data_IF_854307143269
#
_entry.id   IF_854307143269
#
_cell.length_a   1.000
_cell.length_b   1.000
_cell.length_c   1.000
_cell.angle_alpha   90.00
_cell.angle_beta   90.00
_cell.angle_gamma   90.00
#
_symmetry.space_group_name_H-M   'P 1'
#
loop_
_entity.id
_entity.type
_entity.pdbx_description
1 polymer ?
#
# COMPACT_ATOMS: atom_id res chain seq x y z
N UNK A 1 -9.78 28.43 18.52
CA UNK A 1 -8.75 28.03 17.59
C UNK A 1 -7.35 28.88 17.27
N UNK A 2 -6.29 28.86 17.67
CA UNK A 2 -5.91 29.65 17.66
C UNK A 2 -5.40 29.86 16.07
N UNK A 3 -5.09 31.29 15.15
CA UNK A 3 -4.34 31.25 13.78
C UNK A 3 -3.47 30.52 13.78
N UNK A 4 -3.29 29.67 12.63
CA UNK A 4 -1.94 28.86 12.67
C UNK A 4 -1.44 30.00 12.01
N UNK A 5 -0.10 29.78 12.79
CA UNK A 5 1.56 30.83 11.48
C UNK A 5 1.83 30.31 10.46
N UNK A 6 0.91 29.68 9.65
CA UNK A 6 1.04 29.39 8.08
C UNK A 6 -0.65 28.97 7.45
N UNK A 7 -0.87 29.43 6.09
CA UNK A 7 -2.05 29.65 5.56
C UNK A 7 -2.20 28.41 4.83
N UNK A 8 -3.40 27.98 4.24
CA UNK A 8 -3.87 26.48 3.90
C UNK A 8 -2.84 26.70 2.43
N UNK A 9 -2.65 27.52 1.81
CA UNK A 9 -1.71 27.86 0.69
C UNK A 9 -0.66 27.30 0.68
N UNK A 10 0.06 27.46 1.94
CA UNK A 10 1.43 27.80 1.91
C UNK A 10 1.65 25.72 1.86
N UNK A 11 0.90 25.63 3.17
CA UNK A 11 1.02 23.94 3.41
C UNK A 11 0.73 23.52 1.93
N UNK A 12 -0.53 23.50 1.49
CA UNK A 12 -0.84 22.47 -0.11
C UNK A 12 0.49 22.57 -1.04
N UNK A 13 1.00 24.16 -1.00
CA UNK A 13 2.17 23.64 -2.10
C UNK A 13 3.14 23.29 -1.63
N UNK A 14 3.70 23.11 -0.42
CA UNK A 14 4.38 22.25 0.49
C UNK A 14 4.17 20.47 -0.24
N UNK A 15 2.58 20.33 -0.13
CA UNK A 15 2.85 18.89 -0.47
C UNK A 15 2.83 18.85 -1.77
N UNK A 16 1.91 19.76 -2.79
CA UNK A 16 2.01 19.94 -4.47
C UNK A 16 3.73 19.64 -4.51
N UNK A 17 4.91 20.26 -4.04
CA UNK A 17 6.13 20.04 -3.74
C UNK A 17 6.71 18.35 -3.56
N UNK A 18 6.23 18.28 -2.61
CA UNK A 18 6.31 16.60 -2.38
C UNK A 18 6.06 15.57 -2.81
N UNK A 19 4.87 16.24 -3.75
CA UNK A 19 4.48 14.71 -4.70
C UNK A 19 5.00 14.80 -5.99
N UNK A 20 5.24 15.82 -6.31
CA UNK A 20 6.55 16.09 -7.43
C UNK A 20 7.87 15.42 -7.62
N UNK A 21 8.21 15.76 -6.62
CA UNK A 21 9.78 15.67 -6.24
C UNK A 21 10.20 14.89 -5.27
N UNK A 22 8.97 14.32 -3.96
CA UNK A 22 9.56 13.60 -2.84
C UNK A 22 9.67 11.82 -3.36
N UNK A 23 11.11 11.68 -3.13
CA UNK A 23 11.24 10.06 -4.01
C UNK A 23 12.06 9.59 -2.00
N UNK A 24 12.30 8.44 -2.53
CA UNK A 24 13.08 7.70 -0.94
C UNK A 24 11.84 6.81 -0.41
N UNK A 25 11.02 6.42 -0.94
CA UNK A 25 9.49 5.64 -0.48
C UNK A 25 9.22 6.40 1.06
N UNK A 26 8.10 5.61 1.84
CA UNK A 26 7.41 6.12 2.86
C UNK A 26 8.12 6.99 3.71
N UNK A 27 8.98 5.69 4.09
CA UNK A 27 9.72 6.73 5.50
C UNK A 27 10.55 7.98 5.29
N UNK A 28 10.95 8.01 4.27
CA UNK A 28 11.90 9.61 3.82
C UNK A 28 11.21 10.36 3.50
N UNK A 29 9.64 10.47 2.76
CA UNK A 29 8.74 11.10 2.82
C UNK A 29 8.20 11.72 4.00
N UNK A 30 8.15 10.92 4.85
CA UNK A 30 8.02 10.88 6.55
C UNK A 30 8.82 11.81 7.27
N UNK A 31 10.09 11.37 7.02
CA UNK A 31 11.56 12.26 7.64
C UNK A 31 11.11 13.65 7.16
N UNK A 32 10.81 13.67 5.77
CA UNK A 32 10.57 14.83 4.90
C UNK A 32 9.64 16.07 5.44
N UNK A 33 8.93 15.09 5.70
CA UNK A 33 7.44 16.02 6.83
C UNK A 33 8.26 16.63 7.90
N UNK A 34 8.55 15.72 8.99
CA UNK A 34 8.79 16.03 10.35
C UNK A 34 10.30 17.01 9.55
N UNK A 35 11.58 17.25 9.51
CA UNK A 35 12.61 18.08 9.19
C UNK A 35 11.69 19.34 8.48
N UNK A 36 10.75 19.35 7.19
CA UNK A 36 10.59 20.17 7.18
C UNK A 36 9.37 21.01 7.78
N UNK A 37 8.24 20.52 8.21
CA UNK A 37 7.46 20.97 8.77
C UNK A 37 7.70 21.12 10.68
N UNK A 38 7.90 20.37 10.97
CA UNK A 38 8.65 20.46 12.44
C UNK A 38 9.56 21.11 12.92
N UNK A 39 11.08 20.82 12.64
CA UNK A 39 12.07 21.35 12.51
C UNK A 39 12.27 22.86 11.99
N UNK A 40 12.09 22.79 10.70
CA UNK A 40 12.84 24.09 9.83
C UNK A 40 11.49 24.94 10.18
N UNK A 41 10.57 25.00 9.85
CA UNK A 41 9.61 25.88 9.59
C UNK A 41 8.49 26.00 10.97
N UNK A 42 8.64 25.12 11.59
CA UNK A 42 7.66 24.77 12.74
C UNK A 42 6.02 25.38 12.72
N UNK A 43 5.91 24.76 11.81
CA UNK A 43 4.22 24.91 11.44
C UNK A 43 3.39 23.62 12.55
N UNK A 44 4.09 22.70 12.72
CA UNK A 44 3.55 21.46 13.30
C UNK A 44 4.53 21.36 14.35
N UNK A 45 3.74 21.10 15.63
CA UNK A 45 4.30 20.42 16.72
C UNK A 45 5.25 18.88 16.95
N UNK A 46 5.84 18.68 17.50
CA UNK A 46 6.28 17.32 17.16
C UNK A 46 5.41 16.67 18.64
N UNK A 47 4.51 16.90 19.04
CA UNK A 47 3.22 15.87 19.00
C UNK A 47 1.98 15.47 18.30
N UNK A 48 1.71 16.91 17.62
CA UNK A 48 1.05 17.01 16.42
C UNK A 48 1.77 15.54 15.43
N UNK A 49 2.57 15.51 14.93
CA UNK A 49 3.43 14.61 14.04
C UNK A 49 3.39 13.67 14.93
N UNK A 50 3.77 13.17 16.06
CA UNK A 50 3.87 12.18 16.43
C UNK A 50 2.76 11.38 16.20
N UNK A 51 1.40 12.18 16.92
CA UNK A 51 -0.27 11.36 17.00
C UNK A 51 -0.54 11.14 15.34
N UNK A 52 0.07 12.04 14.67
CA UNK A 52 -0.31 12.02 13.24
C UNK A 52 0.59 10.95 12.38
N UNK A 53 1.52 10.61 13.00
CA UNK A 53 2.19 9.15 12.27
C UNK A 53 2.01 7.91 13.21
N UNK A 54 1.61 8.22 14.45
CA UNK A 54 0.83 6.63 15.29
C UNK A 54 -0.54 6.51 14.54
N UNK A 55 -1.21 7.28 14.10
CA UNK A 55 -2.41 6.98 13.36
C UNK A 55 -2.15 6.45 11.77
N UNK A 56 -1.32 7.52 11.33
CA UNK A 56 -0.80 6.26 9.73
C UNK A 56 -0.53 5.33 10.21
N UNK A 57 0.45 4.95 11.17
CA UNK A 57 1.07 3.54 11.61
C UNK A 57 -0.27 2.25 11.61
N UNK A 58 -1.02 2.66 12.41
CA UNK A 58 -2.20 1.70 12.74
C UNK A 58 -4.06 2.04 11.72
N UNK A 59 -3.78 2.87 11.10
CA UNK A 59 -4.84 2.79 9.82
C UNK A 59 -4.35 2.07 8.67
N UNK A 60 -5.17 1.77 7.63
CA UNK A 60 -5.17 1.43 6.67
C UNK A 60 -5.31 2.19 5.65
N UNK A 61 -3.99 2.28 5.17
CA UNK A 61 -3.31 3.44 3.80
C UNK A 61 -2.17 3.12 3.48
N UNK A 62 -1.27 4.11 2.55
CA UNK A 62 -0.04 4.24 2.66
C UNK A 62 0.41 5.63 3.31
N UNK A 63 1.38 5.20 4.52
CA UNK A 63 1.99 5.34 5.41
C UNK A 63 1.74 7.38 5.04
N UNK A 64 2.82 7.93 4.14
CA UNK A 64 2.93 9.11 4.07
C UNK A 64 1.57 9.96 3.29
N UNK A 65 1.01 8.97 2.37
CA UNK A 65 -0.25 9.86 2.22
C UNK A 65 -1.14 10.21 3.61
N UNK A 66 -1.38 8.91 4.25
CA UNK A 66 -2.12 9.33 5.70
C UNK A 66 -1.84 10.19 6.52
N UNK A 67 -0.25 10.40 6.72
CA UNK A 67 0.40 11.65 7.41
C UNK A 67 0.49 12.51 6.76
N UNK A 68 0.15 13.01 5.71
CA UNK A 68 -0.12 13.47 4.72
C UNK A 68 -2.08 15.02 5.32
N UNK A 69 -2.32 13.59 4.80
CA UNK A 69 -3.62 13.90 5.26
C UNK A 69 -4.17 14.34 6.53
N UNK A 70 -3.50 13.44 7.56
CA UNK A 70 -3.67 14.13 9.53
C UNK A 70 -2.98 15.62 9.33
N UNK A 71 -2.05 15.92 8.91
CA UNK A 71 -1.59 17.01 9.11
C UNK A 71 -1.95 18.11 8.20
N UNK A 72 -3.10 17.59 7.20
CA UNK A 72 -3.77 18.97 6.71
C UNK A 72 -4.90 18.92 7.64
N UNK A 73 -5.56 18.19 8.45
CA UNK A 73 -6.60 17.42 9.51
C UNK A 73 -5.85 18.67 10.53
N UNK A 74 -4.90 18.47 11.45
CA UNK A 74 -4.37 19.14 12.56
C UNK A 74 -5.52 20.94 12.51
N UNK A 75 -4.97 21.45 11.87
CA UNK A 75 -5.29 22.81 11.68
C UNK A 75 -6.08 23.58 11.09
N UNK A 76 -6.77 22.73 9.76
CA UNK A 76 -7.55 22.95 8.93
C UNK A 76 -8.69 22.21 8.57
N UNK A 77 -8.72 20.62 9.60
CA UNK A 77 -9.76 20.07 9.50
C UNK A 77 -10.14 19.55 8.37
N UNK A 78 -10.97 19.16 8.09
CA UNK A 78 -11.35 18.66 6.75
C UNK A 78 -11.51 19.29 5.49
N UNK A 79 -11.05 20.28 5.46
CA UNK A 79 -10.90 21.29 4.16
C UNK A 79 -9.24 21.06 4.38
N UNK A 80 -8.55 21.45 5.03
CA UNK A 80 -7.19 20.97 5.02
C UNK A 80 -6.92 19.53 4.59
N UNK A 81 -7.08 18.65 5.39
CA UNK A 81 -7.46 17.21 5.00
C UNK A 81 -7.32 16.74 3.38
N UNK A 82 -8.35 17.64 2.91
CA UNK A 82 -9.31 17.32 1.72
C UNK A 82 -7.65 17.88 0.70
N UNK A 83 -7.56 18.96 0.96
CA UNK A 83 -6.72 20.29 -0.16
C UNK A 83 -5.30 19.43 -0.19
N UNK A 84 -4.68 19.03 1.08
CA UNK A 84 -3.68 18.40 1.41
C UNK A 84 -3.39 17.19 0.70
N UNK A 85 -4.41 16.15 0.89
CA UNK A 85 -4.52 14.63 0.49
C UNK A 85 -4.70 14.91 -0.93
N UNK A 86 -5.37 15.54 -1.37
CA UNK A 86 -4.81 15.86 -3.43
C UNK A 86 -4.03 16.30 -3.85
N UNK A 87 -3.50 17.68 -3.13
CA UNK A 87 -2.22 18.33 -3.90
C UNK A 87 -0.64 17.20 -4.17
N UNK A 88 -1.06 15.92 -2.80
CA UNK A 88 0.10 15.45 -2.32
C UNK A 88 0.06 14.28 -3.69
N UNK A 89 -0.90 13.99 -3.94
CA UNK A 89 -1.46 12.35 -4.60
C UNK A 89 -1.61 12.86 -6.03
N UNK A 90 -2.22 14.75 -6.38
CA UNK A 90 -2.60 14.80 -7.40
C UNK A 90 -1.13 14.69 -8.86
N UNK A 91 -0.19 15.59 -8.53
CA UNK A 91 1.09 15.58 -9.52
C UNK A 91 1.64 13.82 -9.82
N UNK A 92 1.96 12.82 -9.21
CA UNK A 92 1.59 11.97 -8.87
C UNK A 92 0.62 10.90 -9.84
N UNK A 93 -0.01 11.46 -9.90
CA UNK A 93 -1.07 10.50 -10.39
C UNK A 93 -1.53 11.51 -12.21
N UNK A 94 -1.44 12.64 -12.34
CA UNK A 94 -1.19 13.05 -13.71
C UNK A 94 0.70 12.63 -14.75
N UNK A 95 1.64 12.29 -13.78
CA UNK A 95 2.51 11.93 -14.21
C UNK A 95 2.22 10.35 -14.41
N UNK A 96 1.37 9.42 -13.77
CA UNK A 96 1.29 7.82 -13.99
C UNK A 96 0.59 8.49 -15.50
N UNK A 97 -0.52 9.13 -15.89
CA UNK A 97 -1.45 9.21 -16.36
C UNK A 97 -0.41 9.39 -18.30
N UNK A 98 0.13 10.15 -18.07
CA UNK A 98 1.42 10.87 -19.22
C UNK A 98 1.63 9.98 -19.93
N UNK A 99 2.52 8.70 -18.26
CA UNK A 99 3.27 7.45 -18.73
C UNK A 99 2.32 6.70 -19.51
N UNK A 100 1.01 6.68 -18.86
CA UNK A 100 0.14 5.66 -19.24
C UNK A 100 -0.18 6.02 -20.89
N UNK A 101 -0.31 7.17 -21.05
CA UNK A 101 -0.72 7.72 -22.60
C UNK A 101 0.40 7.25 -23.40
N UNK A 102 1.33 7.36 -23.16
CA UNK A 102 2.88 7.02 -23.92
C UNK A 102 2.82 5.48 -23.76
N UNK A 103 2.39 4.88 -23.08
CA UNK A 103 2.33 3.65 -22.91
C UNK A 103 1.77 2.52 -24.11
N UNK A 104 0.42 3.17 -24.19
CA UNK A 104 -0.76 3.06 -25.09
C UNK A 104 -0.36 3.33 -26.57
N UNK A 105 0.39 4.65 -26.63
CA UNK A 105 0.63 5.31 -27.29
C UNK A 105 1.43 4.17 -28.63
N UNK A 106 2.47 3.56 -27.65
CA UNK A 106 4.01 2.96 -28.63
C UNK A 106 3.26 1.59 -28.51
N UNK A 107 2.65 1.10 -28.46
CA UNK A 107 2.22 -0.77 -28.26
C UNK A 107 3.41 -1.31 -27.43
N UNK A 108 3.62 -0.56 -26.53
CA UNK A 108 4.87 -1.41 -25.79
C UNK A 108 5.68 -1.88 -26.63
N UNK A 109 6.47 -0.62 -27.15
CA UNK A 109 7.86 -1.10 -28.15
C UNK A 109 9.02 -2.35 -27.39
N UNK A 110 9.52 -2.93 -28.65
CA UNK A 110 10.45 -3.83 -28.06
C UNK A 110 11.86 -3.62 -27.13
N UNK A 111 11.84 -2.19 -27.01
CA UNK A 111 12.89 -2.30 -26.08
C UNK A 111 12.16 -1.72 -24.58
N UNK A 112 10.87 -1.34 -24.69
CA UNK A 112 9.98 -1.05 -22.98
C UNK A 112 10.24 -2.67 -22.70
N UNK A 113 9.79 -3.55 -23.19
CA UNK A 113 9.70 -5.12 -23.23
C UNK A 113 11.19 -5.47 -22.65
N UNK A 114 12.19 -5.21 -22.85
CA UNK A 114 13.44 -5.78 -22.34
C UNK A 114 13.91 -5.24 -21.23
N UNK A 115 13.70 -3.78 -21.28
CA UNK A 115 13.51 -2.81 -20.05
C UNK A 115 12.62 -3.95 -18.50
N UNK A 116 11.62 -3.93 -19.35
CA UNK A 116 10.45 -4.84 -18.45
C UNK A 116 10.65 -6.17 -17.91
N UNK A 117 11.65 -6.81 -18.94
CA UNK A 117 12.35 -8.20 -18.42
C UNK A 117 13.02 -7.72 -17.24
N UNK A 118 14.19 -7.19 -17.42
CA UNK A 118 14.88 -6.98 -16.07
C UNK A 118 14.11 -6.41 -14.80
N UNK A 119 13.20 -5.34 -14.96
CA UNK A 119 12.44 -4.83 -14.29
C UNK A 119 11.55 -5.76 -13.10
N UNK A 120 10.75 -6.73 -14.09
CA UNK A 120 9.94 -7.48 -13.40
C UNK A 120 10.51 -8.58 -12.53
N UNK A 121 12.19 -8.91 -13.01
CA UNK A 121 12.80 -10.27 -12.04
C UNK A 121 13.32 -9.23 -10.73
N UNK A 122 13.72 -8.13 -11.20
CA UNK A 122 13.89 -7.28 -9.74
C UNK A 122 12.85 -6.64 -8.55
N UNK A 123 11.71 -6.73 -9.20
CA UNK A 123 10.99 -6.07 -8.36
C UNK A 123 10.31 -7.60 -7.47
N UNK A 124 10.23 -8.81 -7.96
CA UNK A 124 10.32 -9.99 -7.46
C UNK A 124 11.07 -9.97 -6.06
N UNK A 125 12.34 -9.53 -6.08
CA UNK A 125 13.82 -9.47 -4.83
C UNK A 125 13.20 -8.23 -4.27
N UNK A 126 12.34 -6.85 -4.78
CA UNK A 126 12.28 -5.90 -3.94
C UNK A 126 10.80 -6.69 -3.19
N UNK A 127 10.25 -7.04 -3.48
CA UNK A 127 8.36 -7.67 -3.02
C UNK A 127 8.89 -8.68 -1.78
N UNK A 128 9.80 -9.57 -2.18
CA UNK A 128 10.25 -10.35 -0.92
C UNK A 128 10.95 -9.76 -0.19
N UNK A 129 12.17 -8.84 0.19
CA UNK A 129 13.12 -7.80 0.33
C UNK A 129 11.38 -7.03 1.80
N UNK A 130 10.24 -6.65 1.14
CA UNK A 130 9.48 -6.31 1.82
C UNK A 130 8.59 -6.48 2.29
N UNK A 131 8.40 -7.68 2.07
CA UNK A 131 7.48 -9.15 3.10
C UNK A 131 8.20 -9.04 4.13
N UNK A 132 9.70 -9.12 3.92
CA UNK A 132 10.09 -9.66 4.92
C UNK A 132 10.27 -8.26 5.80
N UNK A 133 10.57 -7.01 5.80
CA UNK A 133 10.94 -6.14 6.12
C UNK A 133 9.43 -6.06 7.10
N UNK A 134 7.94 -6.00 6.61
CA UNK A 134 6.57 -5.98 6.96
C UNK A 134 6.62 -6.85 8.23
N UNK A 135 6.92 -8.22 8.20
CA UNK A 135 7.22 -9.32 8.81
C UNK A 135 7.39 -9.07 10.12
N UNK A 136 9.03 -8.49 9.90
CA UNK A 136 9.62 -8.38 10.96
C UNK A 136 9.32 -7.45 11.83
N UNK A 137 8.68 -6.05 11.06
CA UNK A 137 7.97 -4.67 11.56
C UNK A 137 6.40 -5.14 12.68
N UNK A 138 5.77 -5.54 11.87
CA UNK A 138 4.51 -5.84 12.10
C UNK A 138 4.00 -7.17 13.08
N UNK A 139 4.74 -8.03 13.11
CA UNK A 139 4.07 -9.48 13.87
C UNK A 139 5.70 -9.55 14.37
N UNK A 140 6.88 -9.76 13.94
CA UNK A 140 8.12 -10.01 15.63
C UNK A 140 9.31 -10.06 14.36
N UNK A 141 10.34 -9.91 14.75
CA UNK A 141 11.71 -10.72 14.04
C UNK A 141 11.72 -12.12 14.63
N UNK A 142 12.73 -12.63 13.60
CA UNK A 142 12.33 -13.88 13.39
C UNK A 142 13.19 -14.76 14.49
N UNK A 143 12.95 -14.83 15.53
CA UNK A 143 13.63 -15.03 17.17
C UNK A 143 12.78 -16.19 17.51
N UNK A 144 13.36 -17.28 17.52
CA UNK A 144 12.57 -18.37 18.26
C UNK A 144 11.66 -17.93 19.62
N UNK A 145 12.79 -16.91 20.21
CA UNK A 145 11.84 -16.54 21.18
C UNK A 145 10.50 -15.90 21.33
N UNK A 146 11.06 -15.05 20.17
CA UNK A 146 9.83 -14.04 19.81
C UNK A 146 8.78 -14.16 18.74
N UNK A 147 8.95 -15.68 18.03
CA UNK A 147 7.97 -16.21 17.34
C UNK A 147 7.20 -16.85 19.10
N UNK A 148 7.84 -17.84 19.41
CA UNK A 148 6.61 -17.92 20.64
C UNK A 148 5.91 -17.28 21.53
N UNK A 149 6.42 -16.06 21.60
CA UNK A 149 5.78 -14.84 22.91
C UNK A 149 4.24 -14.34 21.73
N UNK A 150 4.80 -14.24 20.17
CA UNK A 150 3.62 -13.64 19.47
C UNK A 150 3.14 -15.30 18.40
N UNK A 151 2.92 -16.42 18.94
CA UNK A 151 2.60 -17.61 18.19
C UNK A 151 1.24 -17.55 17.49
N UNK A 152 0.32 -16.49 17.85
CA UNK A 152 -1.08 -16.41 17.29
C UNK A 152 -0.71 -15.38 16.01
N UNK A 153 0.02 -14.90 16.04
CA UNK A 153 -0.05 -13.69 14.85
C UNK A 153 0.71 -14.69 13.55
N UNK A 154 1.88 -15.38 13.77
CA UNK A 154 2.52 -16.59 13.14
C UNK A 154 1.66 -17.12 12.63
N UNK A 155 0.27 -18.07 13.13
CA UNK A 155 -0.39 -18.90 13.21
C UNK A 155 -1.57 -17.93 11.60
N UNK A 156 -1.73 -16.84 12.09
CA UNK A 156 -2.41 -15.93 11.00
C UNK A 156 -1.68 -15.90 9.51
N UNK A 157 -0.84 -15.61 9.93
CA UNK A 157 0.63 -15.17 8.49
C UNK A 157 0.87 -16.70 8.41
N UNK A 158 1.07 -17.72 8.21
CA UNK A 158 0.90 -19.18 7.85
C UNK A 158 0.18 -19.35 7.25
N UNK A 159 -1.26 -19.38 8.00
CA UNK A 159 -2.69 -19.45 7.59
C UNK A 159 -2.75 -18.69 6.16
N UNK A 160 -2.56 -17.40 6.77
CA UNK A 160 -2.92 -16.28 4.95
C UNK A 160 -2.36 -16.73 4.11
N UNK A 161 -0.85 -17.18 4.14
CA UNK A 161 0.21 -17.56 3.02
C UNK A 161 -0.33 -19.28 2.24
N UNK A 162 -0.39 -20.22 3.21
CA UNK A 162 -0.96 -21.08 3.09
C UNK A 162 -2.31 -21.24 1.85
N UNK A 163 -3.36 -20.68 2.56
CA UNK A 163 -4.84 -20.17 1.50
C UNK A 163 -4.45 -19.30 0.67
N UNK A 164 -3.52 -18.43 0.35
CA UNK A 164 -3.20 -17.59 -0.69
C UNK A 164 -2.63 -18.34 -1.86
N UNK A 165 -1.71 -19.17 -1.84
CA UNK A 165 -0.94 -20.28 -2.28
C UNK A 165 -1.95 -20.93 -2.68
N UNK A 166 -2.62 -21.99 -1.89
CA UNK A 166 -3.74 -23.06 -2.33
C UNK A 166 -4.43 -22.33 -3.41
N UNK A 167 -5.25 -21.36 -2.89
CA UNK A 167 -6.49 -21.16 -3.85
C UNK A 167 -6.23 -20.13 -4.75
N UNK A 168 -4.81 -19.08 -4.82
CA UNK A 168 -4.37 -18.55 -5.89
C UNK A 168 -5.20 -17.29 -5.65
N UNK A 169 -6.34 -16.61 -5.04
CA UNK A 169 -7.45 -15.69 -4.64
C UNK A 169 -6.77 -15.44 -2.93
N UNK A 170 -7.13 -14.05 -2.72
CA UNK A 170 -6.98 -13.48 -1.41
C UNK A 170 -8.60 -13.59 -0.99
N UNK A 171 -8.68 -14.30 0.24
CA UNK A 171 -9.95 -14.12 0.76
C UNK A 171 -10.03 -12.89 1.93
N UNK A 172 -10.70 -11.59 1.29
CA UNK A 172 -10.72 -10.48 2.63
C UNK A 172 -11.60 -11.17 3.78
N UNK A 173 -12.57 -11.90 3.79
CA UNK A 173 -13.14 -12.54 5.06
C UNK A 173 -12.29 -13.30 5.72
N UNK A 174 -11.42 -13.95 5.34
CA UNK A 174 -10.18 -14.92 6.39
C UNK A 174 -9.51 -13.67 7.00
N UNK A 175 -8.96 -12.26 6.24
CA UNK A 175 -8.14 -10.95 7.26
C UNK A 175 -9.03 -10.89 8.17
N UNK A 176 -10.71 -10.48 7.94
CA UNK A 176 -11.49 -9.86 8.92
C UNK A 176 -12.13 -10.95 9.90
N UNK A 177 -11.65 -12.21 9.77
CA UNK A 177 -11.77 -13.16 10.79
C UNK A 177 -10.97 -13.32 11.50
N UNK A 178 -9.57 -13.27 10.78
CA UNK A 178 -8.26 -13.58 11.69
C UNK A 178 -8.14 -12.02 13.31
N UNK A 179 -8.33 -10.90 12.17
CA UNK A 179 -8.64 -9.75 12.91
C UNK A 179 -10.16 -10.10 14.40
N UNK A 180 -10.74 -10.48 13.85
CA UNK A 180 -11.66 -10.85 15.02
C UNK A 180 -11.40 -11.42 16.45
N UNK A 181 -10.71 -13.04 15.76
CA UNK A 181 -10.58 -14.01 16.26
C UNK A 181 -8.95 -12.94 17.58
N UNK A 182 -8.28 -12.98 17.12
CA UNK A 182 -6.97 -12.51 17.48
C UNK A 182 -7.69 -11.31 18.93
N UNK A 183 -8.35 -10.45 18.17
CA UNK A 183 -8.71 -9.43 19.19
C UNK A 183 -9.77 -10.22 20.04
N UNK A 184 -10.36 -11.06 20.21
CA UNK A 184 -10.94 -11.85 21.07
C UNK A 184 -10.23 -12.57 21.84
N UNK A 185 -9.34 -13.40 21.74
CA UNK A 185 -7.95 -13.64 22.17
C UNK A 185 -7.42 -12.90 22.73
N UNK A 186 -6.86 -11.51 22.64
CA UNK A 186 -5.89 -10.62 23.46
C UNK A 186 -6.06 -9.78 24.45
N UNK A 187 -7.41 -9.26 23.81
CA UNK A 187 -7.99 -8.13 24.77
C UNK A 187 -9.79 -8.20 24.58
N UNK A 188 -10.50 -8.83 24.89
CA UNK A 188 -11.92 -9.23 24.57
C UNK A 188 -12.34 -7.70 24.68
N UNK A 189 -13.42 -7.24 24.00
CA UNK A 189 -14.33 -6.22 24.05
C UNK A 189 -15.05 -5.64 25.45
N UNK A 190 -15.36 -4.93 26.39
CA UNK A 190 -15.69 -5.10 27.58
C UNK A 190 -17.76 -4.75 26.99
N UNK A 191 -17.89 -5.19 25.43
CA UNK A 191 -19.48 -5.34 25.23
C UNK A 191 -19.51 -6.98 25.33
N UNK A 192 -18.39 -7.91 25.29
CA UNK A 192 -18.69 -8.87 25.42
C UNK A 192 -18.91 -9.45 27.08
N UNK A 193 -19.33 -8.27 27.96
CA UNK A 193 -19.01 -8.86 29.52
C UNK A 193 -20.09 -7.88 29.60
N UNK A 194 -20.74 -7.59 29.26
CA UNK A 194 -22.11 -6.63 29.76
C UNK A 194 -23.22 -7.10 28.47
N UNK A 195 -24.22 -7.64 28.81
CA UNK A 195 -25.35 -7.65 27.57
C UNK A 195 -26.15 -6.74 27.23
N UNK A 196 -25.62 -5.44 27.05
CA UNK A 196 -26.71 -4.46 26.54
C UNK A 196 -27.09 -4.77 24.87
N UNK A 197 -28.40 -5.45 24.55
CA UNK A 197 -28.71 -5.86 23.85
C UNK A 197 -28.41 -4.71 22.46
N UNK A 198 -27.36 -5.50 22.18
CA UNK A 198 -27.37 -4.41 20.89
C UNK A 198 -28.24 -5.32 19.58
N UNK A 199 -28.97 -4.36 19.60
CA UNK A 199 -29.09 -4.64 17.64
C UNK A 199 -28.36 -4.72 17.44
N UNK A 200 -27.35 -5.29 17.19
CA UNK A 200 -26.19 -5.46 16.10
C UNK A 200 -27.62 -6.14 14.90
N UNK A 201 -27.79 -4.94 14.00
CA UNK A 201 -28.06 -5.03 12.66
C UNK A 201 -27.07 -6.17 12.23
N UNK A 202 -27.30 -7.38 12.31
CA UNK A 202 -26.40 -8.72 11.47
C UNK A 202 -26.99 -8.43 10.48
N UNK A 203 -26.60 -7.48 9.56
CA UNK A 203 -26.51 -7.47 7.90
C UNK A 203 -25.75 -8.46 7.74
N UNK A 204 -26.80 -9.51 7.16
CA UNK A 204 -26.57 -10.56 6.17
C UNK A 204 -25.96 -9.92 5.40
N UNK A 205 -24.72 -10.10 5.26
CA UNK A 205 -24.06 -10.47 4.36
C UNK A 205 -24.04 -11.42 3.42
N UNK A 206 -25.30 -12.14 2.81
CA UNK A 206 -25.74 -12.63 2.11
C UNK A 206 -26.14 -12.42 0.83
N UNK A 207 -24.66 -12.93 0.14
CA UNK A 207 -24.28 -12.76 -1.54
C UNK A 207 -25.99 -12.59 -2.49
N UNK A 208 -26.56 -11.63 -2.41
CA UNK A 208 -27.99 -11.44 -3.12
C UNK A 208 -28.03 -10.18 -4.20
N UNK A 209 -26.38 -10.10 -5.07
CA UNK A 209 -26.36 -8.75 -5.90
C UNK A 209 -25.43 -9.82 -7.15
N UNK A 210 -25.60 -10.82 -7.97
CA UNK A 210 -25.16 -11.06 -9.11
C UNK A 210 -24.79 -9.82 -10.16
N UNK A 211 -24.75 -8.43 -9.93
CA UNK A 211 -25.69 -7.32 -10.80
C UNK A 211 -24.25 -7.48 -11.66
N UNK A 212 -24.52 -7.44 -12.95
CA UNK A 212 -23.22 -7.54 -13.93
C UNK A 212 -23.08 -5.84 -13.88
N UNK A 213 -21.89 -5.35 -12.52
CA UNK A 213 -21.44 -4.28 -12.27
C UNK A 213 -20.97 -3.51 -14.19
N UNK A 214 -20.76 -2.41 -14.16
CA UNK A 214 -20.13 -1.56 -15.24
C UNK A 214 -18.72 -2.57 -15.05
N UNK A 215 -17.72 -2.34 -15.77
CA UNK A 215 -16.60 -2.66 -15.46
C UNK A 215 -15.95 -1.64 -14.33
N UNK A 216 -15.89 -0.01 -14.41
CA UNK A 216 -15.73 0.71 -13.62
C UNK A 216 -15.86 0.75 -12.15
N UNK A 217 -17.09 0.01 -11.94
CA UNK A 217 -17.73 -0.36 -10.85
C UNK A 217 -17.10 -1.49 -10.10
N UNK A 218 -16.54 -2.15 -11.05
CA UNK A 218 -15.68 -3.63 -10.49
C UNK A 218 -14.62 -3.16 -10.23
N UNK A 219 -13.83 -2.10 -10.71
CA UNK A 219 -12.88 -1.54 -10.33
C UNK A 219 -12.51 -0.49 -9.10
N UNK A 220 -13.78 -0.06 -9.32
CA UNK A 220 -13.97 0.78 -7.81
C UNK A 220 -14.08 0.35 -6.78
N UNK A 221 -14.80 -1.30 -6.70
CA UNK A 221 -14.72 -2.02 -5.71
C UNK A 221 -13.55 -2.97 -5.07
N UNK A 222 -12.69 -3.21 -6.54
CA UNK A 222 -11.65 -4.00 -6.46
C UNK A 222 -10.34 -2.83 -5.97
N UNK A 223 -10.35 -1.96 -6.14
CA UNK A 223 -9.22 -0.71 -5.62
C UNK A 223 -9.86 0.13 -4.51
N UNK A 224 -11.06 -0.18 -4.51
CA UNK A 224 -11.67 0.32 -2.35
C UNK A 224 -10.91 -0.57 -1.53
N UNK A 225 -10.82 -2.28 -2.00
CA UNK A 225 -10.28 -3.04 -1.11
C UNK A 225 -9.15 -3.15 -1.40
N UNK A 226 -8.64 -2.72 -2.20
CA UNK A 226 -6.70 -2.52 -2.08
C UNK A 226 -6.62 -1.60 -1.66
N UNK A 227 -7.75 -0.43 -1.46
CA UNK A 227 -6.81 0.85 -0.48
C UNK A 227 -7.41 0.52 1.41
N UNK A 228 -8.08 -0.42 1.01
CA UNK A 228 -8.79 -0.61 2.52
C UNK A 228 -8.06 -1.60 3.20
N UNK A 229 -6.72 -2.67 2.38
CA UNK A 229 -5.84 -3.39 2.93
C UNK A 229 -4.68 -3.17 2.80
N UNK A 230 -3.95 -1.84 2.18
CA UNK A 230 -2.51 -1.21 2.04
C UNK A 230 -2.58 -1.17 3.64
N UNK A 231 -1.64 -1.91 4.17
CA UNK A 231 -0.77 -1.07 5.35
C UNK A 231 0.89 -0.48 4.98
N UNK A 232 1.15 0.54 5.53
CA UNK A 232 2.41 0.89 5.40
C UNK A 232 3.18 1.30 4.67
N UNK A 233 4.18 0.47 3.95
CA UNK A 233 5.44 1.35 2.56
C UNK A 233 4.64 1.35 1.65
N UNK A 234 3.05 1.07 1.00
CA UNK A 234 2.65 1.19 -0.20
C UNK A 234 2.81 0.08 -1.39
N UNK A 235 4.18 -0.39 -1.05
CA UNK A 235 4.71 -1.38 -1.99
C UNK A 235 4.19 -2.95 -1.28
N UNK A 236 3.21 -2.78 -0.29
CA UNK A 236 2.28 -3.67 0.24
C UNK A 236 0.98 -4.36 -0.50
N UNK A 237 0.99 -3.21 -1.10
CA UNK A 237 0.34 -2.96 -2.26
C UNK A 237 -0.02 -3.89 -3.35
N UNK A 238 1.27 -4.06 -3.76
CA UNK A 238 1.77 -4.78 -5.21
C UNK A 238 1.04 -6.05 -5.24
N UNK A 239 1.48 -7.30 -4.21
CA UNK A 239 1.12 -8.60 -4.31
C UNK A 239 -0.69 -8.36 -5.02
N UNK A 240 -1.35 -7.77 -3.52
CA UNK A 240 -2.80 -7.63 -3.43
C UNK A 240 -3.25 -7.57 -5.15
N UNK A 241 -2.59 -6.17 -5.59
CA UNK A 241 -2.99 -6.23 -7.44
C UNK A 241 -2.82 -6.46 -8.33
N UNK A 242 -1.69 -7.93 -7.68
CA UNK A 242 -1.43 -8.66 -8.86
C UNK A 242 -2.70 -9.41 -8.94
N UNK A 243 -2.81 -10.16 -7.53
CA UNK A 243 -3.73 -11.14 -7.80
C UNK A 243 -5.29 -10.76 -7.75
N UNK A 244 -5.31 -9.63 -8.04
CA UNK A 244 -6.62 -8.99 -8.52
C UNK A 244 -6.34 -9.11 -10.24
N UNK A 245 -5.45 -7.72 -10.71
CA UNK A 245 -5.91 -7.21 -12.06
C UNK A 245 -5.07 -8.73 -12.77
N UNK A 246 -4.52 -8.74 -12.62
CA UNK A 246 -4.04 -10.42 -13.32
C UNK A 246 -4.34 -11.72 -12.89
N UNK A 247 -4.94 -12.06 -11.81
CA UNK A 247 -5.36 -13.44 -11.71
C UNK A 247 -6.98 -13.70 -11.64
N UNK A 248 -7.45 -12.30 -10.56
CA UNK A 248 -9.26 -12.47 -10.53
C UNK A 248 -10.15 -11.77 -12.10
N UNK A 249 -9.56 -10.98 -12.04
CA UNK A 249 -10.50 -10.02 -13.07
C UNK A 249 -9.72 -10.35 -14.50
N UNK A 250 -8.02 -10.72 -14.86
CA UNK A 250 -7.66 -10.93 -15.87
C UNK A 250 -7.95 -9.52 -16.73
N UNK A 251 -7.44 -8.06 -16.25
CA UNK A 251 -8.15 -6.68 -16.73
C UNK A 251 -6.49 -6.39 -17.51
N UNK A 252 -5.19 -6.98 -16.92
CA UNK A 252 -3.71 -6.72 -17.54
C UNK A 252 -3.56 -8.14 -17.16
N UNK A 253 -1.73 -8.54 -18.35
CA UNK A 253 -1.43 -9.62 -18.42
C UNK A 253 -0.17 -9.46 -17.77
N UNK A 254 1.06 -10.28 -17.14
CA UNK A 254 1.80 -9.99 -16.26
C UNK A 254 3.09 -9.19 -16.74
N UNK A 255 2.91 -8.83 -18.44
CA UNK A 255 3.99 -8.03 -18.27
C UNK A 255 3.30 -6.50 -17.87
N UNK A 256 2.18 -6.09 -18.84
CA UNK A 256 1.46 -4.75 -18.52
C UNK A 256 0.86 -4.86 -16.64
N UNK A 257 1.00 -5.49 -16.12
CA UNK A 257 1.33 -5.47 -14.49
C UNK A 257 2.95 -4.72 -13.89
N UNK A 258 3.56 -5.70 -14.49
CA UNK A 258 4.99 -5.20 -13.74
C UNK A 258 5.33 -4.07 -14.46
N UNK A 259 4.96 -3.67 -15.97
CA UNK A 259 5.04 -2.60 -16.11
C UNK A 259 4.69 -1.26 -15.58
N UNK A 260 3.24 -1.37 -15.11
CA UNK A 260 2.79 -0.93 -14.00
C UNK A 260 3.19 -0.61 -13.05
N UNK A 261 3.99 -1.59 -12.03
CA UNK A 261 4.47 -1.35 -10.81
C UNK A 261 5.97 -0.69 -11.22
N UNK A 262 6.74 -1.08 -12.05
CA UNK A 262 7.67 -0.47 -12.54
C UNK A 262 8.06 1.49 -12.73
N UNK A 263 6.47 1.90 -13.65
CA UNK A 263 5.97 3.05 -13.68
C UNK A 263 6.12 3.84 -12.55
N UNK A 264 5.51 3.10 -11.34
CA UNK A 264 4.90 3.85 -10.18
C UNK A 264 6.58 3.91 -9.00
N UNK A 265 7.27 2.77 -9.91
CA UNK A 265 8.55 3.24 -8.14
C UNK A 265 9.19 4.07 -8.91
N UNK A 266 9.22 4.63 -10.24
CA UNK A 266 10.42 5.72 -11.41
C UNK A 266 9.66 7.00 -11.11
N UNK A 267 8.09 7.20 -10.95
CA UNK A 267 7.36 8.40 -10.53
C UNK A 267 7.16 8.77 -9.00
N UNK A 268 8.39 9.82 -8.60
CA UNK A 268 7.55 10.72 -7.28
C UNK A 268 6.25 10.55 -6.70
N UNK A 269 6.53 10.68 -5.32
CA UNK A 269 4.56 10.34 -4.81
C UNK A 269 4.84 9.12 -3.75
N UNK A 270 3.62 8.38 -3.75
CA UNK A 270 3.22 7.31 -3.06
C UNK A 270 3.23 6.38 -4.25
N UNK A 271 4.09 5.13 -4.03
CA UNK A 271 4.07 4.10 -4.44
C UNK A 271 2.90 3.67 -5.20
N UNK A 272 1.62 3.47 -4.00
CA UNK A 272 0.09 3.29 -4.86
C UNK A 272 -0.53 3.91 -5.60
N UNK A 273 0.30 5.17 -6.55
CA UNK A 273 0.05 5.59 -7.26
C UNK A 273 -0.15 4.62 -8.84
N UNK A 274 0.58 3.61 -8.63
CA UNK A 274 0.15 2.24 -9.68
C UNK A 274 -1.08 1.88 -10.20
N UNK A 275 -2.25 2.05 -8.74
CA UNK A 275 -3.69 2.32 -9.32
C UNK A 275 -4.37 2.88 -10.68
N UNK A 276 -3.34 4.33 -10.48
CA UNK A 276 -3.94 5.12 -11.65
C UNK A 276 -3.35 4.32 -13.14
N UNK A 277 -2.62 4.20 -13.04
CA UNK A 277 -1.69 3.27 -14.46
C UNK A 277 -2.38 2.34 -14.45
N UNK A 278 -2.58 1.17 -13.81
CA UNK A 278 -3.35 0.33 -13.76
C UNK A 278 -4.89 0.48 -14.23
N UNK A 279 -5.46 1.50 -14.09
CA UNK A 279 -6.79 1.90 -14.03
C UNK A 279 -6.74 2.54 -15.80
N UNK A 280 -5.62 3.63 -16.15
CA UNK A 280 -5.51 3.83 -17.10
C UNK A 280 -5.49 2.89 -18.55
N UNK A 281 -4.99 1.74 -18.55
CA UNK A 281 -4.34 1.01 -19.37
C UNK A 281 -6.05 0.27 -19.32
N UNK A 282 -7.01 -0.29 -18.43
CA UNK A 282 -7.95 -1.12 -18.45
C UNK A 282 -9.03 0.27 -19.12
N UNK A 283 -9.37 1.03 -18.40
CA UNK A 283 -10.60 1.90 -19.10
C UNK A 283 -10.22 2.85 -19.36
N UNK A 284 -8.90 3.73 -19.42
CA UNK A 284 -8.06 5.00 -20.05
C UNK A 284 -9.01 5.80 -19.16
N UNK A 285 -8.81 7.06 -19.14
CA UNK A 285 -9.06 8.04 -18.20
C UNK A 285 -10.08 7.74 -17.19
N UNK A 286 -11.31 7.58 -17.95
CA UNK A 286 -12.66 7.41 -16.56
C UNK A 286 -11.82 6.13 -15.33
N UNK A 287 -11.22 5.24 -15.55
CA UNK A 287 -10.65 3.92 -15.36
C UNK A 287 -9.46 4.42 -14.06
N UNK A 288 -8.92 5.63 -14.69
CA UNK A 288 -7.21 6.06 -13.89
C UNK A 288 -8.46 6.49 -13.06
N UNK A 289 -9.28 7.60 -13.06
CA UNK A 289 -9.59 8.53 -12.04
C UNK A 289 -10.26 7.79 -11.00
N UNK A 290 -11.20 6.54 -11.54
CA UNK A 290 -12.01 5.63 -10.53
C UNK A 290 -10.82 4.90 -9.51
N UNK A 291 -10.00 3.99 -10.66
CA UNK A 291 -9.04 3.47 -9.44
C UNK A 291 -8.25 4.44 -8.13
N UNK A 292 -7.67 5.40 -8.53
CA UNK A 292 -6.99 6.46 -8.11
C UNK A 292 -7.96 6.72 -6.70
N UNK A 293 -9.45 7.35 -7.26
CA UNK A 293 -10.41 8.08 -6.25
C UNK A 293 -10.73 6.54 -5.13
N UNK A 294 -11.20 5.37 -5.65
CA UNK A 294 -11.27 4.74 -5.14
C UNK A 294 -10.54 3.47 -4.13
N UNK A 295 -9.22 3.84 -4.46
CA UNK A 295 -7.83 3.43 -3.48
C UNK A 295 -7.84 4.08 -2.34
N UNK A 296 -7.57 5.78 -2.68
CA UNK A 296 -7.30 6.67 -1.81
C UNK A 296 -8.52 7.15 -0.87
N UNK A 297 -9.50 6.91 -1.40
CA UNK A 297 -10.68 7.03 -0.31
C UNK A 297 -10.94 6.50 0.77
N UNK A 298 -10.56 5.25 0.68
CA UNK A 298 -10.28 4.72 2.45
C UNK A 298 -9.47 5.22 3.05
N UNK A 299 -8.50 5.18 2.80
CA UNK A 299 -7.40 6.16 3.16
C UNK A 299 -7.85 7.34 3.89
N UNK A 300 -8.39 8.24 3.12
CA UNK A 300 -8.61 9.33 3.28
C UNK A 300 -9.86 9.16 4.69
N UNK A 301 -11.03 7.95 4.65
CA UNK A 301 -11.92 8.40 5.98
C UNK A 301 -11.54 7.61 6.79
N UNK A 302 -10.50 6.37 7.02
CA UNK A 302 -9.75 5.76 7.60
C UNK A 302 -8.56 6.80 8.73
N UNK A 303 -8.10 7.96 8.00
CA UNK A 303 -7.34 9.17 8.65
C UNK A 303 -8.19 9.62 9.02
N UNK A 304 -9.11 10.20 8.57
CA UNK A 304 -10.07 11.85 8.53
C UNK A 304 -11.44 11.16 9.92
N UNK A 305 -11.69 10.02 9.96
CA UNK A 305 -12.94 10.06 11.14
C UNK A 305 -12.17 9.33 12.42
N UNK A 306 -11.14 9.05 12.44
CA UNK A 306 -10.52 8.32 13.26
C UNK A 306 -10.37 9.50 14.43
N UNK A 307 -9.57 10.64 13.32
CA UNK A 307 -8.39 11.79 14.01
C UNK A 307 -9.28 12.79 15.18
N UNK A 308 -10.11 12.52 15.07
CA UNK A 308 -10.95 13.49 16.55
C UNK A 308 -10.63 12.77 17.29
N UNK A 309 -10.94 11.24 17.35
CA UNK A 309 -11.26 10.16 18.69
C UNK A 309 -9.59 9.64 18.62
N UNK A 310 -8.72 10.14 18.17
CA UNK A 310 -7.46 9.13 18.14
C UNK A 310 -6.89 9.06 19.64
N UNK A 311 -6.66 10.23 20.18
CA UNK A 311 -6.65 9.89 21.77
C UNK A 311 -7.50 9.03 22.29
N UNK A 312 -8.59 8.46 22.21
CA UNK A 312 -9.34 7.53 22.79
C UNK A 312 -9.07 6.16 21.90
N UNK A 313 -8.96 5.98 21.13
CA UNK A 313 -8.79 4.96 20.39
C UNK A 313 -7.22 4.27 20.24
N UNK A 314 -6.43 5.35 20.78
CA UNK A 314 -4.91 4.65 20.77
C UNK A 314 -4.90 4.16 22.34
N UNK A 315 -5.59 4.54 23.15
CA UNK A 315 -5.76 3.69 24.41
C UNK A 315 -6.30 2.58 24.30
N UNK A 316 -7.29 2.06 23.53
CA UNK A 316 -8.02 0.89 23.43
C UNK A 316 -7.13 -0.52 23.17
N UNK A 317 -6.55 -1.23 24.13
CA UNK A 317 -5.87 -2.22 23.34
C UNK A 317 -6.61 -3.66 22.65
N UNK A 318 -7.86 -3.29 22.57
CA UNK A 318 -8.56 -4.20 21.38
C UNK A 318 -8.52 -3.98 20.49
N UNK A 319 -8.60 -2.77 19.87
CA UNK A 319 -8.73 -2.36 18.57
C UNK A 319 -7.25 -2.44 18.05
N UNK A 320 -6.14 -1.92 18.94
CA UNK A 320 -4.72 -2.53 18.44
C UNK A 320 -4.61 -4.02 18.27
N UNK A 321 -5.32 -5.01 18.94
CA UNK A 321 -5.22 -6.47 18.74
C UNK A 321 -5.83 -6.64 17.67
N UNK A 322 -7.15 -6.14 17.13
CA UNK A 322 -7.34 -6.46 15.92
C UNK A 322 -7.00 -6.38 14.79
N UNK A 323 -6.37 -4.95 14.77
CA UNK A 323 -5.77 -4.50 13.67
C UNK A 323 -4.39 -5.48 13.67
N UNK A 324 -3.70 -6.08 14.62
CA UNK A 324 -2.41 -6.52 14.85
C UNK A 324 -2.90 -7.93 14.49
N UNK A 325 -3.93 -8.45 14.56
CA UNK A 325 -4.79 -9.97 13.57
C UNK A 325 -4.93 -9.50 12.00
N UNK A 326 -5.69 -8.65 11.48
CA UNK A 326 -5.41 -8.32 10.04
C UNK A 326 -4.26 -8.49 9.67
N UNK A 327 -3.42 -7.39 10.21
CA UNK A 327 -1.88 -7.21 9.78
C UNK A 327 -0.98 -8.55 9.41
N UNK A 328 -1.30 -9.35 10.46
CA UNK A 328 -0.90 -10.32 10.24
C UNK A 328 -1.10 -11.43 9.26
N UNK A 329 -2.92 -11.30 8.84
CA UNK A 329 -3.29 -12.06 8.09
C UNK A 329 -2.99 -12.00 6.53
N UNK A 330 -2.83 -10.80 6.69
CA UNK A 330 -2.48 -9.68 5.21
C UNK A 330 -1.43 -10.13 4.95
N UNK A 331 0.25 -9.72 5.93
CA UNK A 331 1.26 -9.83 5.55
C UNK A 331 1.17 -11.27 5.24
N UNK A 332 0.80 -12.21 5.78
CA UNK A 332 0.71 -14.03 5.24
C UNK A 332 0.41 -13.95 3.64
N UNK A 333 -1.37 -13.46 3.04
CA UNK A 333 -1.40 -13.42 2.19
C UNK A 333 -0.18 -12.65 1.28
N UNK A 334 0.23 -12.27 1.60
CA UNK A 334 1.45 -11.23 0.39
C UNK A 334 2.79 -12.28 0.89
N UNK A 335 3.08 -12.70 1.50
CA UNK A 335 3.75 -13.55 1.51
C UNK A 335 3.41 -14.85 0.35
N UNK A 336 2.10 -15.21 0.48
CA UNK A 336 1.99 -16.48 -0.36
C UNK A 336 1.73 -16.08 -1.65
N UNK A 337 1.48 -14.47 -2.26
CA UNK A 337 1.09 -14.40 -3.48
C UNK A 337 2.91 -14.07 -3.86
N UNK A 338 3.79 -13.65 -3.15
CA UNK A 338 5.05 -13.50 -3.57
C UNK A 338 5.44 -15.43 -4.28
N UNK A 339 5.35 -15.85 -3.53
CA UNK A 339 5.64 -17.43 -3.69
C UNK A 339 4.75 -17.51 -5.22
N UNK A 340 3.41 -17.62 -5.46
CA UNK A 340 2.84 -17.74 -6.44
C UNK A 340 3.49 -16.89 -7.84
N UNK A 341 3.64 -15.60 -7.70
CA UNK A 341 4.41 -14.66 -8.72
C UNK A 341 5.59 -14.93 -8.91
N UNK A 342 7.01 -15.63 -7.96
CA UNK A 342 7.77 -16.35 -8.57
C UNK A 342 8.00 -17.60 -8.59
N UNK A 343 6.57 -18.52 -8.72
CA UNK A 343 6.79 -19.65 -9.68
C UNK A 343 6.10 -19.37 -10.79
N UNK A 344 5.63 -18.61 -11.26
CA UNK A 344 5.29 -18.38 -12.17
C UNK A 344 6.37 -17.35 -13.58
N UNK A 345 6.70 -16.21 -12.71
CA UNK A 345 7.97 -15.61 -13.45
C UNK A 345 9.22 -15.34 -13.83
N UNK A 346 9.86 -16.53 -12.49
CA UNK A 346 10.97 -17.02 -12.92
C UNK A 346 11.39 -18.04 -13.44
N UNK A 347 11.32 -17.90 -15.23
CA UNK A 347 11.10 -18.97 -15.96
C UNK A 347 12.33 -19.60 -16.58
N UNK A 348 13.43 -18.26 -16.18
CA UNK A 348 14.91 -18.49 -16.71
C UNK A 348 15.92 -18.06 -15.69
N UNK A 349 16.98 -19.00 -15.68
CA UNK A 349 17.74 -18.92 -14.81
C UNK A 349 18.62 -17.07 -14.91
N UNK A 350 18.92 -16.37 -15.71
CA UNK A 350 18.32 -15.20 -15.80
C UNK A 350 17.61 -14.00 -14.94
N UNK A 351 16.40 -14.47 -15.24
CA UNK A 351 15.70 -13.83 -14.05
C UNK A 351 15.67 -14.39 -13.05
N UNK A 352 16.22 -15.53 -12.84
CA UNK A 352 16.65 -15.67 -11.14
C UNK A 352 17.46 -15.15 -10.53
N UNK A 353 18.60 -15.02 -11.44
CA UNK A 353 20.10 -14.56 -10.91
C UNK A 353 19.57 -13.03 -11.11
N UNK A 354 18.79 -12.14 -11.32
CA UNK A 354 18.68 -10.97 -11.28
C UNK A 354 17.36 -10.51 -9.86
N UNK A 355 16.58 -11.93 -9.69
CA UNK A 355 15.82 -11.62 -8.57
C UNK A 355 17.04 -11.39 -7.22
N UNK A 356 17.20 -12.66 -7.35
CA UNK A 356 18.56 -13.09 -6.26
C UNK A 356 19.41 -11.78 -5.86
N UNK A 357 19.96 -11.47 -7.16
CA UNK A 357 20.81 -10.00 -7.16
C UNK A 357 20.53 -9.09 -6.83
N UNK A 358 18.91 -8.57 -7.22
CA UNK A 358 18.45 -7.44 -6.57
C UNK A 358 18.15 -7.35 -5.14
N UNK A 359 17.77 -8.74 -4.80
CA UNK A 359 17.55 -9.20 -3.13
C UNK A 359 18.70 -8.53 -2.22
N UNK A 360 19.88 -9.44 -3.08
CA UNK A 360 21.18 -9.34 -1.93
C UNK A 360 21.82 -8.25 -1.97
N UNK A 361 21.40 -7.37 -3.45
CA UNK A 361 21.93 -5.99 -3.42
C UNK A 361 21.32 -5.22 -2.51
N UNK A 362 20.22 -5.15 -1.79
CA UNK A 362 19.24 -4.67 -1.24
C UNK A 362 19.20 -5.04 0.40
N UNK A 363 19.78 -6.08 0.84
CA UNK A 363 20.13 -6.72 2.12
C UNK A 363 21.53 -6.22 2.34
N UNK A 364 22.47 -5.96 1.77
CA UNK A 364 23.86 -6.00 2.27
C UNK A 364 23.97 -4.51 2.12
N UNK A 365 23.43 -3.98 0.83
CA UNK A 365 23.85 -2.33 0.20
C UNK A 365 22.33 -1.52 1.31
N UNK A 366 22.45 -1.42 2.10
CA UNK A 366 21.59 -0.56 2.88
C UNK A 366 21.69 0.93 2.61
N UNK A 367 21.87 1.65 1.93
CA UNK A 367 22.18 2.95 1.05
C UNK A 367 21.41 2.89 -0.30
N UNK A 368 21.41 1.72 -0.87
CA UNK A 368 20.94 1.62 -2.30
C UNK A 368 19.51 1.50 -2.41
N UNK A 369 18.61 2.21 -2.93
CA UNK A 369 17.34 2.70 -2.97
C UNK A 369 16.94 2.27 -3.86
N UNK A 370 15.33 1.46 -3.54
CA UNK A 370 14.86 0.64 -4.64
C UNK A 370 14.80 0.88 -6.05
N UNK A 371 14.36 2.36 -6.23
CA UNK A 371 14.50 2.66 -7.56
C UNK A 371 15.80 3.15 -8.59
N UNK A 372 16.99 2.89 -7.71
CA UNK A 372 18.12 2.44 -8.46
C UNK A 372 18.43 1.35 -8.65
N UNK A 373 17.84 0.03 -8.04
CA UNK A 373 18.25 -1.29 -8.59
C UNK A 373 16.87 -1.46 -9.98
N UNK A 374 15.84 -0.59 -9.94
CA UNK A 374 15.07 -1.01 -11.17
C UNK A 374 15.48 -0.13 -11.78
N UNK A 375 16.93 0.94 -12.06
CA UNK A 375 17.36 1.24 -13.58
C UNK A 375 18.43 0.36 -13.58
N UNK A 376 18.78 -0.24 -12.76
CA UNK A 376 19.88 -1.03 -13.45
C UNK A 376 19.47 -2.22 -14.09
N UNK A 377 18.57 -2.68 -13.11
CA UNK A 377 17.61 -4.05 -13.92
C UNK A 377 16.87 -3.70 -14.90
N UNK A 378 16.43 -2.42 -15.23
CA UNK A 378 16.16 -1.81 -16.81
C UNK A 378 16.99 -1.85 -17.79
N UNK A 379 18.63 -1.62 -17.23
CA UNK A 379 19.97 -1.32 -17.84
C UNK A 379 20.04 -3.03 -18.85
N UNK A 380 20.30 -3.89 -17.49
CA UNK A 380 20.31 -4.83 -17.76
C UNK A 380 19.43 -5.39 -18.88
N UNK A 381 18.09 -5.52 -18.60
CA UNK A 381 17.40 -6.40 -19.70
C UNK A 381 17.01 -5.64 -20.63
N UNK A 382 17.77 -4.68 -21.24
CA UNK A 382 17.50 -3.78 -22.46
C UNK A 382 19.17 -4.88 -23.25
N UNK A 383 20.48 -4.58 -22.36
CA UNK A 383 21.41 -5.33 -22.67
C UNK A 383 21.13 -6.65 -22.93
N UNK A 384 20.55 -7.56 -22.02
CA UNK A 384 20.49 -8.80 -22.69
C UNK A 384 19.41 -8.88 -23.61
N UNK A 385 18.00 -8.46 -23.70
CA UNK A 385 17.51 -9.03 -24.87
C UNK A 385 17.80 -8.06 -26.22
N UNK A 386 18.85 -6.90 -26.42
CA UNK A 386 19.23 -6.07 -27.24
C UNK A 386 19.99 -6.93 -28.28
N UNK A 387 20.60 -8.41 -27.38
CA UNK A 387 21.33 -9.17 -27.71
C UNK A 387 20.42 -10.57 -28.61
#
# INVERSE_FOLDING_TARGET
METPAYTLRQLSFYFVKLGTIGFGGPVALVGYMHNDLVENKKWITEEEYKEGLALAQLAPGPLAAQLCIYLGFVHYRLIGATVCGLAFVLPSFVMVLILGMIYKMYDGLAWMQAVFYGIGAAVIGIIVLSTYKLTTKSISKINWWMIKTHWVLWVFYFMGAAVTVITQKEQVLLFIFAGLVYMIIKAPPGWIRTPRALNVLLLGITSFWNYDWPLLGKMAWFFTKAGAFVFGSGLAIVPFLHAGVVQEYNWLNEQQFLDSVAVAMITPGPVVITVGFIGYLVAGFPGAFVAALATFLPCYLFTVIPAPYFHKISKNTSVKAFVDGITAAVIGALLGAVIVIAMRSITDITTALIAIASLCALVYFKKVKEPLIIIIAAILGLIIKSI
#
